data_IF_506801205794
#
_entry.id   IF_506801205794
#
_cell.length_a   1.000
_cell.length_b   1.000
_cell.length_c   1.000
_cell.angle_alpha   90.00
_cell.angle_beta   90.00
_cell.angle_gamma   90.00
#
_symmetry.space_group_name_H-M   'P 1'
#
loop_
_entity.id
_entity.type
_entity.pdbx_description
1 polymer ?
#
# COMPACT_ATOMS: atom_id res chain seq x y z
N UNK A 1 8.48 24.27 -10.30
CA UNK A 1 8.72 23.42 -9.04
C UNK A 1 7.31 22.34 -8.49
N UNK A 2 5.69 22.98 -8.89
CA UNK A 2 4.92 21.87 -7.83
C UNK A 2 4.70 20.56 -9.09
N UNK A 3 5.00 20.57 -10.13
CA UNK A 3 4.44 19.57 -10.74
C UNK A 3 5.84 17.87 -9.91
N UNK A 4 7.28 18.82 -10.79
CA UNK A 4 8.27 17.62 -10.50
C UNK A 4 7.80 16.78 -8.44
N UNK A 5 7.60 17.82 -7.53
CA UNK A 5 7.30 17.36 -6.63
C UNK A 5 6.50 16.45 -6.41
N UNK A 6 5.00 16.40 -6.92
CA UNK A 6 3.58 15.63 -6.87
C UNK A 6 4.52 14.00 -8.16
N UNK A 7 5.31 14.51 -8.94
CA UNK A 7 6.20 13.03 -9.33
C UNK A 7 6.41 12.49 -8.49
N UNK A 8 7.25 13.43 -7.78
CA UNK A 8 7.84 12.45 -6.56
C UNK A 8 7.91 11.86 -5.57
N UNK A 9 6.46 12.12 -5.11
CA UNK A 9 5.72 11.70 -4.18
C UNK A 9 4.88 10.63 -5.12
N UNK A 10 4.14 10.25 -5.78
CA UNK A 10 4.01 9.39 -6.20
C UNK A 10 4.79 8.33 -7.05
N UNK A 11 6.36 8.50 -7.55
CA UNK A 11 7.45 7.32 -7.42
C UNK A 11 7.65 6.93 -6.11
N UNK A 12 7.67 7.67 -5.19
CA UNK A 12 7.73 7.14 -3.31
C UNK A 12 6.69 6.53 -3.27
N UNK A 13 5.28 7.02 -3.48
CA UNK A 13 4.11 5.47 -3.11
C UNK A 13 4.45 4.07 -3.74
N UNK A 14 5.21 4.41 -5.08
CA UNK A 14 5.32 3.21 -6.00
C UNK A 14 6.18 2.25 -5.18
N UNK A 15 7.86 2.67 -4.77
CA UNK A 15 8.82 2.16 -4.42
C UNK A 15 8.17 1.76 -2.95
N UNK A 16 7.54 2.45 -1.60
CA UNK A 16 7.07 2.27 -0.38
C UNK A 16 6.48 1.07 -0.86
N UNK A 17 5.28 1.46 -1.28
CA UNK A 17 4.30 0.15 -1.42
C UNK A 17 4.88 -1.30 -2.37
N UNK A 18 5.49 -1.18 -3.32
CA UNK A 18 5.84 -2.17 -3.76
C UNK A 18 7.11 -2.82 -3.38
N UNK A 19 8.03 -2.07 -1.97
CA UNK A 19 8.89 -3.03 -1.24
C UNK A 19 8.16 -3.68 -0.49
N UNK A 20 7.00 -3.11 -0.10
CA UNK A 20 6.33 -4.29 0.99
C UNK A 20 5.72 -5.68 0.34
N UNK A 21 4.62 -5.26 -0.53
CA UNK A 21 4.93 -6.26 -1.51
C UNK A 21 5.83 -7.54 -2.06
N UNK A 22 6.80 -6.94 -2.50
CA UNK A 22 8.30 -7.78 -2.68
C UNK A 22 8.48 -8.40 -1.01
N UNK A 23 8.17 -7.96 -0.24
CA UNK A 23 8.82 -8.21 1.29
C UNK A 23 7.56 -9.44 1.67
N UNK A 24 6.62 -9.39 1.41
CA UNK A 24 5.48 -10.05 1.10
C UNK A 24 5.79 -11.51 0.83
N UNK A 25 5.88 -11.48 -0.43
CA UNK A 25 6.42 -12.85 -1.58
C UNK A 25 7.37 -14.00 -0.77
N UNK A 26 8.36 -13.82 -0.34
CA UNK A 26 9.01 -14.63 0.17
C UNK A 26 8.10 -15.24 1.30
N UNK A 27 7.30 -14.50 1.58
CA UNK A 27 6.90 -14.90 2.97
C UNK A 27 5.45 -15.67 2.72
N UNK A 28 4.54 -15.55 1.52
CA UNK A 28 3.85 -16.38 1.09
C UNK A 28 4.33 -17.92 1.11
N UNK A 29 5.23 -17.84 -0.26
CA UNK A 29 6.02 -18.43 -0.66
C UNK A 29 6.79 -19.97 0.61
N UNK A 30 7.11 -19.21 2.08
CA UNK A 30 7.81 -19.65 2.65
C UNK A 30 6.26 -20.43 3.61
N UNK A 31 5.28 -19.51 3.45
CA UNK A 31 3.98 -20.63 3.88
C UNK A 31 3.45 -21.35 3.71
N UNK A 32 3.78 -21.57 2.51
CA UNK A 32 3.22 -22.76 1.38
C UNK A 32 4.12 -23.84 1.71
N UNK A 33 5.48 -24.00 2.14
CA UNK A 33 6.10 -25.22 2.07
C UNK A 33 5.96 -25.41 4.00
N UNK A 34 5.23 -24.77 4.57
CA UNK A 34 5.37 -25.33 5.88
C UNK A 34 4.30 -26.21 6.35
N UNK A 35 4.47 -27.47 6.48
CA UNK A 35 3.26 -28.09 6.04
C UNK A 35 1.88 -28.31 7.45
N UNK A 36 1.84 -27.01 8.48
CA UNK A 36 1.10 -27.20 9.72
C UNK A 36 0.20 -26.03 9.07
N UNK A 37 -0.15 -24.79 8.22
CA UNK A 37 -1.03 -23.77 8.26
C UNK A 37 -2.06 -24.48 7.08
N UNK A 38 -3.00 -24.10 7.65
CA UNK A 38 -4.71 -24.34 6.84
C UNK A 38 -4.79 -23.72 5.70
N UNK A 39 -4.39 -22.22 5.27
CA UNK A 39 -4.78 -21.36 4.47
C UNK A 39 -4.50 -22.45 2.93
N UNK A 40 -5.47 -22.29 2.54
CA UNK A 40 -4.99 -22.58 1.02
C UNK A 40 -3.53 -21.80 0.05
N UNK A 41 -2.60 -21.90 0.33
CA UNK A 41 -1.66 -21.23 -0.58
C UNK A 41 -2.04 -20.50 -2.13
N UNK A 42 -3.21 -20.85 -3.01
CA UNK A 42 -3.72 -20.09 -4.10
C UNK A 42 -4.40 -19.68 -3.43
N UNK A 43 -5.21 -19.23 -2.12
CA UNK A 43 -5.74 -18.11 -2.14
C UNK A 43 -5.13 -17.18 -1.55
N UNK A 44 -4.22 -16.84 -0.73
CA UNK A 44 -2.77 -16.06 -0.42
C UNK A 44 -2.17 -15.16 -1.67
N UNK A 45 -1.43 -16.12 -2.30
CA UNK A 45 -0.94 -15.47 -3.55
C UNK A 45 -2.26 -15.12 -4.24
N UNK A 46 -3.15 -15.45 -4.99
CA UNK A 46 -4.14 -14.58 -5.52
C UNK A 46 -4.44 -13.17 -4.84
N UNK A 47 -5.10 -13.58 -3.47
CA UNK A 47 -5.49 -11.89 -2.82
C UNK A 47 -4.06 -11.16 -3.38
N UNK A 48 -3.01 -11.14 -2.94
CA UNK A 48 -1.59 -10.49 -2.92
C UNK A 48 -1.59 -10.00 -4.53
N UNK A 49 -1.62 -10.89 -5.19
CA UNK A 49 -1.36 -10.80 -6.96
C UNK A 49 -2.35 -9.71 -6.95
N UNK A 50 -3.69 -10.02 -6.83
CA UNK A 50 -4.79 -9.15 -7.01
C UNK A 50 -5.51 -7.78 -6.48
N UNK A 51 -4.73 -7.71 -5.26
CA UNK A 51 -4.25 -5.88 -4.67
C UNK A 51 -2.83 -5.47 -4.96
N UNK A 52 -2.13 -5.99 -5.65
CA UNK A 52 -0.57 -5.33 -6.45
C UNK A 52 -1.15 -5.01 -7.69
N UNK A 53 -2.06 -5.63 -8.21
CA UNK A 53 -2.69 -5.29 -9.61
C UNK A 53 -3.99 -4.10 -9.02
N UNK A 54 -4.33 -3.98 -8.45
CA UNK A 54 -5.12 -2.92 -8.02
C UNK A 54 -4.34 -1.35 -7.85
N UNK A 55 -3.39 -1.90 -7.16
CA UNK A 55 -2.27 -0.91 -6.82
C UNK A 55 -1.74 -0.03 -8.48
N UNK A 56 -0.90 -0.67 -8.95
CA UNK A 56 -0.46 -0.74 -10.17
C UNK A 56 -1.27 0.37 -10.93
N UNK A 57 -2.53 -0.88 -11.05
CA UNK A 57 -3.65 0.18 -12.38
C UNK A 57 -4.18 1.50 -11.74
N UNK A 58 -4.39 1.65 -10.36
CA UNK A 58 -4.77 3.01 -9.90
C UNK A 58 -3.26 4.37 -9.85
N UNK A 59 -1.85 3.54 -9.94
CA UNK A 59 -0.57 4.84 -10.06
C UNK A 59 -0.64 4.63 -11.51
N UNK A 60 -0.56 3.56 -12.40
CA UNK A 60 -0.51 3.94 -13.98
C UNK A 60 -1.36 5.15 -14.41
N UNK A 61 -2.75 4.44 -13.93
CA UNK A 61 -3.95 5.32 -14.26
C UNK A 61 -3.47 6.99 -13.94
N UNK A 62 -3.30 7.01 -12.60
CA UNK A 62 -3.17 8.61 -11.78
C UNK A 62 -1.82 9.16 -12.50
N UNK A 63 -0.85 8.65 -12.73
CA UNK A 63 0.45 9.17 -13.43
C UNK A 63 0.40 9.24 -14.79
N UNK A 64 0.08 8.26 -15.50
CA UNK A 64 0.11 8.51 -16.73
C UNK A 64 -1.19 9.32 -17.66
N UNK A 65 -1.92 9.13 -16.67
CA UNK A 65 -3.58 10.04 -17.61
C UNK A 65 -4.00 11.37 -16.72
N UNK A 66 -3.69 11.55 -15.78
CA UNK A 66 -4.17 12.34 -14.25
C UNK A 66 -6.04 11.74 -14.22
N UNK A 67 -6.43 10.60 -14.07
CA UNK A 67 -7.11 10.07 -14.25
C UNK A 67 -7.87 9.96 -12.93
N UNK A 68 -9.07 10.40 -12.69
CA UNK A 68 -10.00 10.54 -11.76
C UNK A 68 -9.98 8.78 -10.88
N UNK A 69 -10.35 8.50 -11.97
CA UNK A 69 -10.57 6.58 -11.95
C UNK A 69 -8.96 6.33 -10.80
N UNK A 70 -8.11 6.49 -11.44
CA UNK A 70 -6.78 6.10 -10.94
C UNK A 70 -7.01 7.12 -9.87
N UNK A 71 -7.05 7.95 -9.53
CA UNK A 71 -6.90 8.74 -8.16
C UNK A 71 -7.99 7.93 -7.18
N UNK A 72 -9.37 7.57 -7.65
CA UNK A 72 -10.10 6.71 -6.38
C UNK A 72 -9.70 5.31 -6.51
N UNK A 73 -9.02 4.67 -7.11
CA UNK A 73 -8.47 3.20 -7.08
C UNK A 73 -7.07 3.30 -6.21
N UNK A 74 -6.26 4.35 -6.29
CA UNK A 74 -5.08 4.38 -5.27
C UNK A 74 -5.20 5.03 -4.05
N UNK A 75 -6.46 5.63 -4.06
CA UNK A 75 -6.68 6.63 -2.66
C UNK A 75 -7.43 5.31 -2.26
N UNK A 76 -8.18 4.53 -2.57
CA UNK A 76 -9.48 3.36 -2.06
C UNK A 76 -8.23 2.41 -1.32
N UNK A 77 -6.85 1.84 -2.44
CA UNK A 77 -5.87 1.20 -1.74
C UNK A 77 -5.76 1.49 -0.55
N UNK A 78 -5.09 2.36 -0.73
CA UNK A 78 -4.07 2.96 0.28
C UNK A 78 -4.83 2.80 2.20
N UNK A 79 -6.21 3.63 1.67
CA UNK A 79 -7.43 3.15 3.06
C UNK A 79 -7.58 2.07 3.24
N UNK A 80 -7.61 0.61 2.34
CA UNK A 80 -7.55 -0.42 2.74
C UNK A 80 -6.49 -1.10 3.84
N UNK A 81 -5.23 -0.86 2.93
CA UNK A 81 -4.03 -1.20 3.65
C UNK A 81 -4.00 -0.84 4.94
N UNK A 82 -4.02 0.67 4.69
CA UNK A 82 -3.77 1.60 6.09
C UNK A 82 -4.69 1.16 7.50
N UNK A 83 -6.21 0.73 7.03
CA UNK A 83 -6.93 -0.32 7.93
C UNK A 83 -6.67 -1.26 8.19
N UNK A 84 -6.25 -1.91 7.35
CA UNK A 84 -6.07 -3.74 7.85
C UNK A 84 -4.33 -3.65 8.54
N UNK A 85 -3.51 -2.90 8.24
CA UNK A 85 -2.39 -2.37 9.38
C UNK A 85 -3.09 -1.58 10.62
N UNK A 86 -3.73 -0.97 10.97
CA UNK A 86 -4.16 -0.59 12.34
C UNK A 86 -5.17 -1.28 12.75
N UNK A 87 -6.21 -1.98 12.25
CA UNK A 87 -6.61 -3.25 12.73
C UNK A 87 -5.74 -4.29 13.29
N UNK A 88 -4.71 -4.29 12.78
CA UNK A 88 -3.63 -5.52 13.17
C UNK A 88 -2.72 -4.98 14.26
N UNK A 89 -2.61 -3.91 14.27
CA UNK A 89 -1.93 -2.79 15.18
C UNK A 89 -2.87 -3.03 16.28
N UNK A 90 -4.06 -2.73 16.31
CA UNK A 90 -5.09 -2.38 17.50
C UNK A 90 -4.93 -3.59 18.34
N UNK A 91 -4.92 -4.68 17.20
CA UNK A 91 -4.96 -6.02 17.91
C UNK A 91 -3.75 -6.46 18.96
N UNK A 92 -2.47 -5.92 18.29
CA UNK A 92 -1.55 -5.94 19.02
C UNK A 92 -0.88 -5.31 20.25
N UNK A 93 -1.74 -4.21 20.49
CA UNK A 93 -1.35 -3.57 21.45
C UNK A 93 -2.58 -3.94 22.72
N UNK A 94 -3.77 -4.77 22.32
CA UNK A 94 -4.71 -5.37 22.83
C UNK A 94 -3.89 -6.33 23.93
N UNK A 95 -3.33 -7.02 23.20
CA UNK A 95 -2.26 -8.24 23.99
C UNK A 95 -1.14 -7.69 24.29
N UNK A 96 -0.44 -6.32 24.79
CA UNK A 96 0.56 -6.14 25.00
C UNK A 96 1.82 -6.21 23.71
N UNK A 97 1.52 -6.45 22.46
CA UNK A 97 2.52 -6.68 21.82
C UNK A 97 3.73 -7.91 22.12
N UNK A 98 3.36 -9.05 23.00
CA UNK A 98 3.47 -10.27 23.64
C UNK A 98 3.48 -10.60 22.42
N UNK A 99 2.55 -10.87 21.43
CA UNK A 99 2.62 -11.82 20.46
C UNK A 99 3.13 -11.80 19.21
N UNK A 100 3.89 -10.07 19.17
CA UNK A 100 4.57 -9.29 18.41
C UNK A 100 6.30 -10.14 18.68
N UNK A 101 6.24 -9.34 19.62
CA UNK A 101 7.79 -9.98 20.10
C UNK A 101 8.17 -11.24 20.31
N UNK A 102 7.18 -12.21 20.57
CA UNK A 102 7.38 -13.49 20.06
C UNK A 102 7.76 -13.91 18.84
N UNK A 103 7.10 -12.84 17.80
CA UNK A 103 7.32 -13.81 16.57
C UNK A 103 8.90 -13.42 16.26
N UNK A 104 9.80 -12.18 16.67
CA UNK A 104 11.63 -12.00 16.31
C UNK A 104 11.90 -13.06 16.62
N UNK A 105 11.89 -14.09 17.74
CA UNK A 105 12.47 -14.81 18.03
C UNK A 105 11.65 -16.58 17.40
N UNK A 106 10.86 -16.60 17.35
CA UNK A 106 10.38 -17.88 16.45
C UNK A 106 10.02 -17.88 14.96
N UNK A 107 9.45 -16.57 14.35
CA UNK A 107 9.36 -16.47 13.15
C UNK A 107 9.91 -15.37 12.58
N UNK A 108 10.99 -14.90 12.58
CA UNK A 108 12.02 -13.22 11.95
C UNK A 108 11.82 -13.25 10.79
N UNK A 109 11.17 -14.10 9.81
CA UNK A 109 10.81 -13.55 8.42
C UNK A 109 9.06 -12.59 8.27
N UNK A 110 8.57 -13.51 9.10
CA UNK A 110 7.09 -12.96 9.52
C UNK A 110 7.72 -11.87 10.34
N UNK A 111 8.00 -11.57 11.44
CA UNK A 111 8.38 -9.89 12.09
C UNK A 111 8.74 -9.29 11.18
N UNK A 112 9.78 -9.48 10.14
CA UNK A 112 10.58 -8.60 9.23
C UNK A 112 9.11 -8.05 8.76
N UNK A 113 8.16 -8.86 8.01
CA UNK A 113 7.12 -8.55 7.07
C UNK A 113 6.15 -7.20 7.79
N UNK A 114 5.66 -7.72 9.29
CA UNK A 114 4.76 -6.97 9.81
C UNK A 114 5.37 -5.52 10.10
N UNK A 115 6.61 -5.45 10.58
CA UNK A 115 7.20 -4.26 10.75
C UNK A 115 7.87 -3.47 9.47
N UNK A 116 7.66 -3.97 8.29
CA UNK A 116 7.30 -3.34 7.12
C UNK A 116 6.18 -2.66 6.79
N UNK A 117 5.43 -3.50 6.99
CA UNK A 117 3.84 -3.16 6.85
C UNK A 117 2.88 -1.97 7.83
N UNK A 118 3.74 -1.80 9.39
CA UNK A 118 3.47 -1.01 9.96
C UNK A 118 4.27 0.54 9.35
N UNK A 119 5.38 0.00 9.06
CA UNK A 119 5.74 1.40 8.65
C UNK A 119 5.42 1.93 6.89
N UNK A 120 4.96 1.31 6.15
CA UNK A 120 4.13 1.10 5.36
C UNK A 120 2.70 1.94 5.62
N UNK A 121 2.03 1.52 6.46
CA UNK A 121 0.46 1.94 7.16
C UNK A 121 0.91 3.33 7.33
N UNK A 122 2.01 4.13 8.05
CA UNK A 122 2.17 5.30 8.61
C UNK A 122 2.80 6.41 7.39
N UNK A 123 3.46 5.43 6.29
CA UNK A 123 3.81 6.22 5.09
C UNK A 123 2.56 6.54 4.17
N UNK A 124 2.07 5.24 4.26
CA UNK A 124 0.36 5.60 3.81
C UNK A 124 -0.99 6.28 4.43
N UNK A 125 -1.01 6.69 5.37
CA UNK A 125 -1.52 8.08 6.22
C UNK A 125 -0.86 9.49 5.33
N UNK A 126 0.62 9.53 5.53
CA UNK A 126 0.74 10.97 4.54
C UNK A 126 0.81 10.81 3.23
N UNK A 127 0.68 9.92 2.17
CA UNK A 127 0.07 8.96 1.05
C UNK A 127 -1.50 9.86 0.92
N UNK A 128 -1.90 9.13 2.01
CA UNK A 128 -3.48 9.60 1.62
C UNK A 128 -4.21 11.21 2.14
N UNK A 129 -3.48 11.60 3.27
CA UNK A 129 -3.30 13.16 3.16
C UNK A 129 -2.76 13.92 2.25
N UNK A 130 -1.33 13.79 1.49
CA UNK A 130 -1.21 13.85 0.24
C UNK A 130 -1.96 14.11 -1.28
N UNK A 131 -2.65 12.93 -1.16
CA UNK A 131 -3.30 13.29 -2.44
C UNK A 131 -4.97 13.47 -2.03
N UNK A 132 -5.28 13.57 -0.67
CA UNK A 132 -6.26 14.49 -0.45
C UNK A 132 -6.38 15.92 -0.75
N UNK A 133 -4.83 16.57 -0.48
CA UNK A 133 -4.66 17.85 -0.42
C UNK A 133 -4.28 18.35 -2.08
N UNK A 134 -3.68 17.35 -3.00
CA UNK A 134 -3.17 17.48 -4.37
C UNK A 134 -4.44 16.98 -5.14
N UNK A 135 -5.88 16.44 -5.10
CA UNK A 135 -6.72 16.07 -5.65
C UNK A 135 -6.73 17.24 -7.07
N UNK A 136 -7.06 18.79 -6.61
CA UNK A 136 -7.13 19.61 -7.87
C UNK A 136 -5.84 19.23 -8.77
N UNK A 137 -4.32 19.55 -8.30
CA UNK A 137 -3.58 19.55 -9.44
C UNK A 137 -3.11 18.45 -10.09
N UNK A 138 -3.85 16.88 -9.14
CA UNK A 138 -3.13 15.42 -9.78
C UNK A 138 -4.77 15.11 -11.33
N UNK A 139 -5.75 15.67 -10.89
CA UNK A 139 -6.76 14.95 -11.77
C UNK A 139 -7.25 16.45 -12.34
N UNK A 140 -7.91 17.68 -11.71
CA UNK A 140 -8.50 18.71 -12.69
C UNK A 140 -7.43 19.50 -13.50
N UNK A 141 -6.05 19.65 -13.29
CA UNK A 141 -5.27 20.50 -13.81
C UNK A 141 -4.76 19.90 -15.24
N UNK A 142 -5.32 18.62 -15.03
CA UNK A 142 -4.19 17.31 -16.28
C UNK A 142 -5.21 17.23 -17.53
N UNK A 143 -6.52 18.05 -17.28
CA UNK A 143 -7.18 17.88 -18.58
C UNK A 143 -6.89 18.72 -19.28
N UNK A 144 -6.72 18.13 -20.84
CA UNK A 144 -6.52 19.23 -21.54
C UNK A 144 -7.63 19.69 -21.84
N UNK A 145 -7.58 20.86 -22.33
CA UNK A 145 -8.85 21.52 -23.08
C UNK A 145 -10.16 22.66 -21.82
N UNK A 146 -9.50 22.71 -20.53
CA UNK A 146 -9.98 23.44 -19.75
C UNK A 146 -9.14 24.86 -19.51
N UNK A 147 -8.95 25.67 -20.60
CA UNK A 147 -8.47 26.93 -20.98
C UNK A 147 -9.42 27.46 -19.69
N UNK A 148 -8.52 28.22 -18.65
CA UNK A 148 -9.20 29.50 -17.46
C UNK A 148 -9.76 30.36 -18.48
N UNK A 149 -10.98 30.66 -18.47
CA UNK A 149 -11.45 31.99 -18.74
C UNK A 149 -10.54 33.39 -17.92
N UNK A 150 -9.50 33.70 -18.63
CA UNK A 150 -9.11 35.39 -18.00
C UNK A 150 -10.05 36.07 -17.55
#
# INVERSE_FOLDING_TARGET
MKRSLNRIVLYAILVVVGANYLAQIPYYLYLYYLPHRALPPLFGTSLLAATFVWFLAGWLLLVRRGSQAGYWLLLTFLLVEACFYLFNMVNQVAHGFAPFFHLQNRDPLLFTVFAIGYLNMVGGFAFIIFLALRYRTLVVNQRPGQVSPA
#
